data_IF_135678278960
#
_entry.id   IF_135678278960
#
_cell.length_a   1.000
_cell.length_b   1.000
_cell.length_c   1.000
_cell.angle_alpha   90.00
_cell.angle_beta   90.00
_cell.angle_gamma   90.00
#
_symmetry.space_group_name_H-M   'P 1'
#
loop_
_entity.id
_entity.type
_entity.pdbx_description
1 polymer ?
#
# COMPACT_ATOMS: atom_id res chain seq x y z
N UNK A 1 9.95 33.97 8.90
CA UNK A 1 9.65 33.78 7.99
C UNK A 1 10.10 32.54 7.29
N UNK A 2 9.05 32.08 6.72
CA UNK A 2 9.41 30.45 6.10
C UNK A 2 8.87 30.81 4.88
N UNK A 3 9.38 30.69 3.86
CA UNK A 3 9.42 30.43 2.48
C UNK A 3 9.21 29.39 1.78
N UNK A 4 8.15 28.56 1.69
CA UNK A 4 7.95 27.31 1.03
C UNK A 4 8.12 26.98 -0.66
N UNK A 5 9.07 26.51 -0.97
CA UNK A 5 9.04 26.37 -2.54
C UNK A 5 8.32 24.71 -2.88
N UNK A 6 7.65 24.63 -3.71
CA UNK A 6 7.38 23.37 -4.37
C UNK A 6 8.19 22.95 -5.43
N UNK A 7 9.09 22.30 -5.19
CA UNK A 7 10.03 21.69 -7.04
C UNK A 7 8.80 21.17 -7.82
N UNK A 8 8.46 21.18 -8.83
CA UNK A 8 7.49 21.00 -9.91
C UNK A 8 7.60 20.05 -9.99
N UNK A 9 8.99 19.01 -10.71
CA UNK A 9 9.67 18.34 -10.89
C UNK A 9 10.02 17.14 -10.18
N UNK A 10 10.00 17.29 -8.94
CA UNK A 10 10.53 16.32 -7.77
C UNK A 10 9.69 15.76 -6.99
N UNK A 11 8.75 15.95 -6.43
CA UNK A 11 7.92 15.78 -5.74
C UNK A 11 8.89 15.59 -4.36
N UNK A 12 8.99 16.79 -3.90
CA UNK A 12 10.24 17.26 -3.16
C UNK A 12 9.62 18.58 -2.61
N UNK A 13 9.48 18.90 -1.05
CA UNK A 13 8.91 19.70 -0.62
C UNK A 13 10.59 20.70 -0.04
N UNK A 14 10.52 22.01 -0.67
CA UNK A 14 11.68 22.91 -0.42
C UNK A 14 11.79 23.83 0.98
N UNK A 15 12.07 24.32 1.56
CA UNK A 15 11.64 25.11 2.72
C UNK A 15 12.81 26.08 3.16
N UNK A 16 12.76 27.16 2.68
CA UNK A 16 13.56 28.20 2.73
C UNK A 16 13.10 28.57 4.21
N UNK A 17 14.29 28.82 5.34
CA UNK A 17 13.87 29.32 6.37
C UNK A 17 14.23 30.63 6.90
N UNK A 18 14.02 30.91 7.63
CA UNK A 18 14.50 32.97 8.35
C UNK A 18 13.75 33.09 9.50
N UNK A 19 14.45 34.14 9.89
CA UNK A 19 13.59 35.13 11.55
C UNK A 19 13.38 34.44 12.29
N UNK A 20 12.94 35.07 13.62
CA UNK A 20 13.02 34.81 15.36
C UNK A 20 12.85 32.76 15.38
N UNK A 21 12.16 32.23 14.76
CA UNK A 21 11.76 31.18 14.80
C UNK A 21 13.10 30.35 13.98
N UNK A 22 14.00 30.32 14.02
CA UNK A 22 15.00 29.90 12.99
C UNK A 22 15.66 28.63 13.58
N UNK A 23 16.38 28.64 14.49
CA UNK A 23 16.88 28.04 15.25
C UNK A 23 15.90 26.65 15.54
N UNK A 24 14.56 26.83 16.09
CA UNK A 24 13.53 25.85 16.74
C UNK A 24 13.00 25.14 15.62
N UNK A 25 12.75 26.04 14.09
CA UNK A 25 11.85 25.53 12.97
C UNK A 25 13.55 24.35 12.23
N UNK A 26 14.69 25.02 12.40
CA UNK A 26 15.96 23.97 12.24
C UNK A 26 15.76 23.18 12.72
N UNK A 27 15.87 22.83 14.08
CA UNK A 27 16.06 21.55 14.92
C UNK A 27 14.79 20.57 14.53
N UNK A 28 13.64 20.98 14.03
CA UNK A 28 12.76 20.21 13.54
C UNK A 28 12.82 19.22 12.63
N UNK A 29 13.36 20.69 11.69
CA UNK A 29 13.75 19.92 10.06
C UNK A 29 15.31 18.87 10.32
N UNK A 30 15.85 19.08 11.06
CA UNK A 30 16.84 18.41 11.15
C UNK A 30 16.28 16.70 12.19
N UNK A 31 15.71 16.86 12.87
CA UNK A 31 14.89 15.67 13.77
C UNK A 31 14.05 14.98 13.00
N UNK A 32 13.58 15.60 12.07
CA UNK A 32 12.74 15.06 10.87
C UNK A 32 13.45 14.75 9.55
N UNK A 33 14.86 14.50 9.76
CA UNK A 33 15.97 14.36 8.17
C UNK A 33 15.24 15.01 7.28
N UNK A 34 15.35 16.25 7.33
CA UNK A 34 15.61 17.31 6.07
C UNK A 34 16.82 17.13 5.64
N UNK A 35 17.24 17.34 4.41
CA UNK A 35 18.09 17.67 3.65
C UNK A 35 18.44 19.47 3.63
N UNK A 36 19.59 19.51 3.97
CA UNK A 36 20.18 21.13 3.98
C UNK A 36 20.74 21.39 2.25
N UNK A 37 20.33 21.96 1.63
CA UNK A 37 20.78 21.97 0.15
C UNK A 37 21.08 23.37 0.14
N UNK A 38 22.38 24.27 -0.12
CA UNK A 38 23.14 25.47 -0.32
C UNK A 38 23.07 26.02 -1.53
N UNK A 39 22.56 25.04 -2.29
CA UNK A 39 22.67 25.62 -3.94
C UNK A 39 21.16 24.93 -4.33
N UNK A 40 20.06 25.49 -3.64
CA UNK A 40 18.78 25.00 -4.34
C UNK A 40 18.21 26.03 -5.46
N UNK A 41 17.39 25.82 -6.64
CA UNK A 41 16.82 26.80 -7.82
C UNK A 41 17.22 28.35 -7.06
N UNK A 42 18.06 29.09 -8.00
CA UNK A 42 18.27 30.63 -8.22
C UNK A 42 18.80 30.78 -6.51
N UNK A 43 20.10 30.29 -6.65
CA UNK A 43 21.00 30.27 -4.84
C UNK A 43 20.02 30.13 -3.84
N UNK A 44 19.31 29.75 -3.82
CA UNK A 44 18.40 29.31 -1.88
C UNK A 44 18.79 28.66 -1.84
N UNK A 45 19.38 28.74 -0.30
CA UNK A 45 19.35 27.89 0.88
C UNK A 45 18.14 27.07 1.47
N UNK A 46 17.81 26.10 1.03
CA UNK A 46 16.60 25.43 1.83
C UNK A 46 16.72 24.00 2.22
N UNK A 47 15.71 23.83 2.72
CA UNK A 47 15.72 22.26 3.74
C UNK A 47 14.48 21.42 2.87
N UNK A 48 15.00 20.49 2.30
CA UNK A 48 14.78 19.10 1.10
C UNK A 48 14.21 17.80 1.59
N UNK A 49 12.66 17.47 1.51
CA UNK A 49 12.50 16.27 1.74
C UNK A 49 11.43 15.72 0.75
N UNK A 50 11.02 14.46 1.00
CA UNK A 50 9.79 13.82 0.01
C UNK A 50 8.93 14.73 0.93
N UNK A 51 7.59 14.82 -0.11
CA UNK A 51 6.43 15.27 0.47
C UNK A 51 5.96 14.51 1.02
N UNK A 52 5.83 13.25 1.12
CA UNK A 52 4.90 11.89 1.74
C UNK A 52 5.40 11.90 2.91
N UNK A 53 6.89 12.32 2.86
CA UNK A 53 7.67 11.67 4.36
C UNK A 53 7.82 13.49 5.44
N UNK A 54 7.20 14.44 4.74
CA UNK A 54 7.34 15.28 5.27
C UNK A 54 5.74 16.18 6.60
N UNK A 55 5.51 15.07 6.44
CA UNK A 55 3.25 15.79 7.22
C UNK A 55 4.16 15.43 8.95
N UNK A 56 5.11 14.23 9.28
CA UNK A 56 5.20 14.85 10.76
C UNK A 56 6.08 15.84 11.12
N UNK A 57 6.59 16.60 10.48
CA UNK A 57 7.80 17.76 10.80
C UNK A 57 6.06 18.95 10.39
N UNK A 58 5.62 19.40 9.50
CA UNK A 58 4.66 20.15 9.22
C UNK A 58 3.93 19.80 10.50
N UNK A 59 3.11 19.31 10.90
CA UNK A 59 2.42 19.12 11.86
C UNK A 59 2.86 19.66 13.32
N UNK A 60 4.47 19.89 13.35
CA UNK A 60 4.95 20.09 14.28
C UNK A 60 5.14 21.76 14.13
N UNK A 61 5.57 22.18 13.03
CA UNK A 61 6.04 23.20 12.38
C UNK A 61 4.53 24.12 12.85
N UNK A 62 3.35 23.91 12.31
CA UNK A 62 2.16 24.09 12.30
C UNK A 62 1.74 24.86 13.93
N UNK A 63 2.44 24.16 14.34
CA UNK A 63 2.28 24.51 16.52
C UNK A 63 3.21 25.96 16.45
N UNK A 64 3.81 25.99 15.53
CA UNK A 64 4.84 27.34 16.60
C UNK A 64 4.31 28.42 16.83
N UNK A 65 4.29 29.31 16.68
CA UNK A 65 3.51 30.37 17.20
C UNK A 65 4.00 31.39 15.87
N UNK A 66 2.51 32.54 15.36
CA UNK A 66 2.80 33.03 14.32
C UNK A 66 3.47 32.55 12.92
N UNK A 67 2.91 30.67 12.36
CA UNK A 67 3.57 30.32 11.72
C UNK A 67 2.78 30.30 10.61
N UNK A 68 2.76 31.32 9.19
CA UNK A 68 2.06 31.05 8.31
C UNK A 68 2.53 30.08 7.20
N UNK A 69 1.68 29.52 6.61
CA UNK A 69 1.99 28.72 5.57
C UNK A 69 0.63 29.46 4.12
N UNK A 70 1.43 29.48 2.48
CA UNK A 70 0.78 29.57 2.42
C UNK A 70 -0.52 28.42 1.43
N UNK A 71 -1.52 28.88 1.07
CA UNK A 71 -2.96 28.43 1.17
C UNK A 71 -2.17 26.52 -0.09
N UNK A 72 -1.00 26.92 -0.97
CA UNK A 72 -1.00 26.10 -1.82
C UNK A 72 0.11 24.78 -1.10
N UNK A 73 0.58 25.44 0.31
CA UNK A 73 0.95 23.93 1.17
C UNK A 73 -0.05 23.43 1.81
N UNK A 74 -1.09 24.39 2.46
CA UNK A 74 -1.90 23.67 3.16
C UNK A 74 -2.73 22.44 2.52
N UNK A 75 -2.81 22.84 1.13
CA UNK A 75 -3.36 21.89 0.07
C UNK A 75 -2.86 20.66 0.22
N UNK A 76 -1.58 20.66 0.06
CA UNK A 76 -0.82 19.43 0.29
C UNK A 76 -0.21 18.59 1.67
N UNK A 77 -1.13 19.41 2.52
CA UNK A 77 -1.28 19.13 3.82
C UNK A 77 -2.22 18.67 3.94
N UNK A 78 -3.22 18.57 3.25
CA UNK A 78 -4.85 17.74 3.27
C UNK A 78 -4.25 16.49 2.80
N UNK A 79 -4.52 15.39 3.24
CA UNK A 79 -4.20 14.37 3.03
C UNK A 79 -5.46 13.76 1.86
N UNK A 80 -5.06 13.72 0.89
CA UNK A 80 -5.77 13.46 -0.84
C UNK A 80 -6.30 11.98 0.42
N UNK A 81 -7.49 11.55 -0.30
CA UNK A 81 -7.77 10.48 0.15
C UNK A 81 -7.23 9.93 -0.56
N UNK A 82 -6.37 8.49 -0.43
CA UNK A 82 -5.66 7.66 -1.10
C UNK A 82 -6.80 6.74 -1.70
N UNK A 83 -8.11 6.56 -1.40
CA UNK A 83 -9.18 6.08 -2.08
C UNK A 83 -9.76 6.92 -2.78
N UNK A 84 -9.41 6.04 -4.60
CA UNK A 84 -10.10 6.28 -5.79
C UNK A 84 -11.48 5.99 -5.72
N UNK A 85 -12.16 6.86 -6.46
CA UNK A 85 -13.77 6.08 -6.82
C UNK A 85 -14.24 5.87 -8.15
N UNK A 86 -14.41 5.33 -8.58
CA UNK A 86 -15.12 5.34 -9.69
C UNK A 86 -16.05 4.49 -10.13
N UNK A 87 -16.67 5.03 -11.72
CA UNK A 87 -18.22 4.42 -11.90
C UNK A 87 -17.94 3.25 -12.40
N UNK A 88 -18.06 2.03 -12.02
CA UNK A 88 -18.43 0.23 -12.46
C UNK A 88 -20.33 -0.29 -12.33
N UNK A 89 -20.27 -0.65 -13.54
CA UNK A 89 -21.55 -0.85 -13.49
C UNK A 89 -22.06 -2.25 -12.66
N UNK A 90 -22.03 -2.50 -12.17
CA UNK A 90 -22.51 -3.96 -11.05
C UNK A 90 -23.54 -4.86 -11.78
N UNK A 91 -22.48 -6.22 -12.46
CA UNK A 91 -23.21 -7.26 -13.59
C UNK A 91 -23.06 -8.91 -12.26
N UNK A 92 -24.66 -8.97 -12.21
CA UNK A 92 -24.99 -10.16 -11.26
C UNK A 92 -24.51 -11.47 -12.00
N UNK A 93 -24.81 -11.44 -12.89
CA UNK A 93 -23.67 -12.56 -14.66
C UNK A 93 -22.73 -13.14 -13.39
N UNK A 94 -21.56 -12.03 -13.45
CA UNK A 94 -20.27 -12.37 -13.22
C UNK A 94 -19.69 -12.86 -11.86
N UNK A 95 -20.91 -13.03 -10.64
CA UNK A 95 -20.11 -13.15 -9.37
C UNK A 95 -19.92 -14.52 -9.32
N UNK A 96 -20.04 -15.31 -10.07
CA UNK A 96 -19.96 -16.84 -9.65
C UNK A 96 -20.47 -17.58 -8.78
N UNK A 97 -21.48 -16.86 -8.72
CA UNK A 97 -22.57 -17.88 -7.48
C UNK A 97 -23.61 -16.54 -6.81
N UNK A 98 -24.61 -16.92 -6.12
CA UNK A 98 -25.39 -16.09 -6.07
C UNK A 98 -25.13 -15.69 -4.80
N UNK A 99 -25.50 -14.31 -4.09
CA UNK A 99 -25.49 -13.68 -2.87
C UNK A 99 -26.42 -14.49 -2.23
N UNK A 100 -26.02 -14.98 -0.75
CA UNK A 100 -26.71 -15.24 0.23
C UNK A 100 -27.65 -14.22 1.02
N UNK A 101 -27.38 -12.83 0.60
CA UNK A 101 -28.34 -11.59 1.14
C UNK A 101 -27.81 -10.20 0.63
N UNK A 102 -28.90 -9.58 1.30
CA UNK A 102 -28.90 -8.19 0.47
C UNK A 102 -27.00 -7.77 0.83
N UNK A 103 -26.88 -8.09 1.99
CA UNK A 103 -25.71 -7.25 2.41
C UNK A 103 -23.99 -7.98 1.48
N UNK A 104 -24.29 -9.06 1.23
CA UNK A 104 -23.15 -8.97 0.02
C UNK A 104 -23.31 -8.85 -1.10
N UNK A 105 -24.15 -8.12 -2.05
CA UNK A 105 -24.47 -7.70 -2.99
C UNK A 105 -23.92 -6.37 -2.60
N UNK A 106 -24.92 -5.47 -1.95
CA UNK A 106 -24.36 -3.92 -1.28
C UNK A 106 -22.57 -4.00 -1.16
N UNK A 107 -22.11 -4.87 0.03
CA UNK A 107 -20.30 -4.87 -0.69
C UNK A 107 -19.97 -4.99 -1.93
N UNK A 108 -20.37 -5.90 -2.47
CA UNK A 108 -19.75 -6.16 -3.76
C UNK A 108 -20.05 -4.87 -4.44
N UNK A 109 -21.39 -4.30 -4.92
CA UNK A 109 -21.60 -2.92 -5.51
C UNK A 109 -20.59 -1.90 -4.99
N UNK A 110 -20.87 -2.13 -3.48
CA UNK A 110 -19.74 -0.62 -2.99
C UNK A 110 -18.02 -0.81 -3.65
N UNK A 111 -17.55 -2.12 -3.30
CA UNK A 111 -16.25 -2.12 -3.60
C UNK A 111 -15.75 -2.04 -5.14
N UNK A 112 -16.31 -2.46 -6.04
CA UNK A 112 -16.68 -2.41 -7.42
C UNK A 112 -16.64 -1.01 -7.71
N UNK A 113 -16.73 -0.18 -6.83
CA UNK A 113 -17.07 1.79 -7.16
C UNK A 113 -15.14 2.56 -6.08
N UNK A 114 -14.59 1.66 -6.01
CA UNK A 114 -13.81 2.27 -4.57
C UNK A 114 -12.08 1.18 -5.03
N UNK A 115 -11.01 2.36 -4.85
CA UNK A 115 -9.89 1.42 -4.68
C UNK A 115 -9.43 0.74 -4.08
N UNK A 116 -10.38 1.21 -2.49
CA UNK A 116 -9.68 0.56 -1.48
C UNK A 116 -11.39 0.38 -0.99
N UNK A 117 -11.55 -0.83 0.07
CA UNK A 117 -12.17 -1.77 1.07
C UNK A 117 -12.09 -2.14 2.23
N UNK A 118 -12.21 -1.82 3.15
CA UNK A 118 -12.33 -2.84 4.25
C UNK A 118 -13.44 -3.35 5.22
N UNK A 119 -13.64 -4.42 4.50
CA UNK A 119 -14.82 -5.83 4.94
C UNK A 119 -14.33 -6.42 6.47
N UNK A 120 -15.24 -5.52 7.10
CA UNK A 120 -15.32 -5.88 9.17
C UNK A 120 -16.92 -6.64 9.04
N UNK A 121 -16.97 -7.41 8.13
CA UNK A 121 -17.91 -8.29 8.60
C UNK A 121 -17.87 -9.70 9.09
N UNK A 122 -18.74 -10.05 10.00
CA UNK A 122 -18.88 -11.29 11.29
C UNK A 122 -18.01 -12.61 10.28
N UNK A 123 -16.89 -13.56 10.89
CA UNK A 123 -16.90 -14.59 10.55
C UNK A 123 -18.46 -15.81 10.13
N UNK A 124 -17.73 -16.08 9.02
CA UNK A 124 -19.24 -16.82 8.39
C UNK A 124 -19.79 -16.14 7.25
N UNK A 125 -19.96 -14.92 7.08
CA UNK A 125 -20.76 -13.86 6.42
C UNK A 125 -20.28 -14.20 4.79
N UNK A 126 -19.29 -14.85 4.34
CA UNK A 126 -19.12 -15.03 3.11
C UNK A 126 -18.17 -13.87 2.51
N UNK A 127 -16.81 -13.44 2.79
CA UNK A 127 -15.87 -12.42 2.74
C UNK A 127 -15.22 -12.54 1.60
N UNK A 128 -15.04 -13.96 1.68
CA UNK A 128 -14.49 -14.26 0.41
C UNK A 128 -15.11 -14.43 -0.93
N UNK A 129 -16.14 -14.93 -0.89
CA UNK A 129 -17.33 -14.85 -2.08
C UNK A 129 -17.14 -13.44 -2.02
N UNK A 130 -17.77 -12.26 -1.31
CA UNK A 130 -17.81 -10.90 -1.77
C UNK A 130 -16.46 -10.28 -2.38
N UNK A 131 -15.64 -10.67 -1.86
CA UNK A 131 -14.12 -10.11 -2.31
C UNK A 131 -14.34 -11.07 -3.92
N UNK A 132 -14.43 -12.11 -4.52
CA UNK A 132 -14.03 -12.86 -5.44
C UNK A 132 -15.03 -12.24 -6.31
N UNK A 133 -16.25 -11.80 -5.97
CA UNK A 133 -17.54 -11.22 -6.94
C UNK A 133 -16.87 -9.55 -7.22
N UNK A 134 -16.29 -9.41 -6.26
CA UNK A 134 -15.30 -7.79 -6.46
C UNK A 134 -14.13 -8.01 -7.51
N UNK A 135 -13.35 -8.74 -7.50
CA UNK A 135 -12.15 -9.27 -8.35
C UNK A 135 -12.98 -9.91 -9.54
N UNK A 136 -14.08 -10.18 -9.90
CA UNK A 136 -14.55 -10.57 -11.24
C UNK A 136 -14.74 -9.58 -12.10
N UNK A 137 -15.48 -8.40 -11.99
CA UNK A 137 -16.02 -6.94 -12.18
C UNK A 137 -14.46 -6.67 -12.13
N UNK A 138 -13.34 -5.98 -11.76
CA UNK A 138 -12.29 -5.25 -11.87
C UNK A 138 -11.30 -6.25 -12.58
N UNK A 139 -11.09 -7.72 -13.17
CA UNK A 139 -10.74 -8.13 -14.11
C UNK A 139 -11.26 -8.12 -15.72
N UNK A 140 -12.71 -8.15 -15.26
CA UNK A 140 -13.39 -7.70 -16.56
C UNK A 140 -13.85 -6.62 -16.81
N UNK A 141 -13.37 -5.63 -16.16
CA UNK A 141 -13.02 -4.22 -16.50
C UNK A 141 -11.56 -4.33 -17.14
N UNK A 142 -10.52 -5.03 -17.15
CA UNK A 142 -9.22 -4.87 -17.17
C UNK A 142 -8.98 -3.84 -16.05
N UNK A 143 -9.18 -3.69 -15.07
CA UNK A 143 -8.66 -2.69 -14.11
C UNK A 143 -7.68 -3.62 -12.80
N UNK A 144 -7.52 -5.49 -12.97
CA UNK A 144 -6.74 -5.98 -12.18
C UNK A 144 -6.64 -7.19 -13.14
N UNK A 145 -4.99 -7.55 -13.41
CA UNK A 145 -4.51 -8.34 -13.93
C UNK A 145 -3.29 -9.25 -13.00
N UNK A 146 -3.08 -8.90 -12.03
CA UNK A 146 -2.55 -9.59 -11.20
C UNK A 146 -3.20 -9.28 -9.16
N UNK A 147 -3.45 -10.17 -8.58
CA UNK A 147 -3.68 -10.80 -7.53
C UNK A 147 -2.98 -11.35 -6.64
N UNK A 148 -2.50 -10.15 -5.77
CA UNK A 148 -1.87 -10.53 -3.98
C UNK A 148 -3.01 -10.91 -2.89
N UNK A 149 -2.85 -12.12 -2.46
CA UNK A 149 -3.47 -12.75 -1.29
C UNK A 149 -2.23 -12.99 0.00
N UNK A 150 -2.69 -11.80 0.90
CA UNK A 150 -1.44 -12.51 1.78
C UNK A 150 -2.36 -12.57 3.72
N UNK A 151 -2.51 -14.10 4.06
CA UNK A 151 -3.59 -14.64 4.44
C UNK A 151 -2.83 -15.25 5.87
N UNK A 152 -3.69 -15.70 7.13
CA UNK A 152 -2.96 -16.36 7.80
C UNK A 152 -3.30 -18.17 7.02
N UNK A 153 -2.03 -18.71 7.75
CA UNK A 153 -2.07 -20.03 7.17
C UNK A 153 -3.13 -20.89 6.56
N UNK A 154 -4.29 -20.99 7.65
CA UNK A 154 -5.17 -21.42 7.78
C UNK A 154 -6.57 -21.01 6.03
N UNK A 155 -6.36 -19.59 5.66
CA UNK A 155 -6.99 -19.49 4.85
C UNK A 155 -6.52 -19.21 3.91
N UNK A 156 -5.23 -20.04 3.66
CA UNK A 156 -4.75 -20.11 2.13
C UNK A 156 -5.33 -20.99 1.34
N UNK A 157 -5.81 -21.74 1.46
CA UNK A 157 -5.97 -23.05 0.71
C UNK A 157 -7.26 -22.96 0.20
N UNK A 158 -8.64 -22.28 1.46
CA UNK A 158 -9.83 -21.35 1.22
C UNK A 158 -9.83 -20.78 0.31
N UNK A 159 -9.02 -19.41 0.28
CA UNK A 159 -8.48 -18.64 -0.65
C UNK A 159 -8.62 -19.32 -2.36
N UNK A 160 -7.47 -20.44 -2.19
CA UNK A 160 -7.60 -21.08 -3.30
C UNK A 160 -8.80 -21.37 -3.82
N UNK A 161 -9.39 -22.43 -3.26
CA UNK A 161 -10.32 -23.15 -3.32
C UNK A 161 -11.66 -22.26 -3.78
N UNK A 162 -11.99 -21.37 -2.94
CA UNK A 162 -13.28 -20.09 -3.05
C UNK A 162 -12.81 -19.23 -4.75
N UNK A 163 -12.06 -18.74 -4.66
CA UNK A 163 -11.47 -18.15 -5.89
C UNK A 163 -11.59 -19.13 -7.36
N UNK A 164 -11.21 -20.51 -7.13
CA UNK A 164 -11.55 -21.43 -8.39
C UNK A 164 -13.17 -21.51 -8.44
N UNK A 165 -13.62 -21.74 -7.52
CA UNK A 165 -15.10 -22.19 -7.64
C UNK A 165 -16.00 -20.77 -7.82
N UNK A 166 -15.45 -19.44 -7.45
CA UNK A 166 -16.08 -18.59 -7.51
C UNK A 166 -15.82 -17.75 -8.46
N UNK A 167 -14.73 -17.81 -9.62
CA UNK A 167 -14.32 -16.76 -10.47
C UNK A 167 -14.52 -17.05 -11.87
N UNK A 168 -15.31 -15.89 -12.52
CA UNK A 168 -15.71 -15.72 -13.84
C UNK A 168 -14.72 -15.55 -14.84
N UNK A 169 -13.97 -15.03 -14.55
CA UNK A 169 -12.74 -14.38 -15.59
C UNK A 169 -12.33 -15.94 -16.37
N UNK A 170 -12.37 -17.16 -15.83
CA UNK A 170 -11.47 -18.03 -16.35
C UNK A 170 -10.47 -18.19 -16.14
N UNK A 171 -9.99 -17.99 -14.47
CA UNK A 171 -8.73 -18.57 -13.65
C UNK A 171 -8.58 -20.10 -13.49
N UNK A 172 -7.13 -20.65 -14.41
CA UNK A 172 -7.14 -21.62 -14.03
C UNK A 172 -5.98 -22.49 -12.17
N UNK A 173 -5.80 -23.46 -12.27
CA UNK A 173 -5.35 -24.03 -11.02
C UNK A 173 -3.97 -23.85 -11.40
N UNK A 174 -3.50 -24.36 -12.57
CA UNK A 174 -2.03 -23.22 -12.89
C UNK A 174 -1.65 -21.84 -12.89
N UNK A 175 -2.83 -21.09 -12.89
CA UNK A 175 -2.54 -19.36 -12.54
C UNK A 175 -2.40 -18.76 -11.29
N UNK A 176 -2.72 -20.14 -10.43
CA UNK A 176 -2.74 -20.14 -9.12
C UNK A 176 -1.18 -20.51 -7.96
N UNK A 177 -0.69 -19.77 -8.05
CA UNK A 177 0.57 -19.53 -6.94
C UNK A 177 0.67 -19.63 -5.68
N UNK A 178 0.60 -21.06 -4.80
CA UNK A 178 0.68 -20.86 -3.23
C UNK A 178 2.29 -20.67 -2.60
N UNK A 179 2.26 -19.91 -2.23
CA UNK A 179 3.84 -19.69 -1.88
C UNK A 179 4.03 -20.39 -0.42
N UNK A 180 5.35 -21.59 -0.35
CA UNK A 180 5.38 -22.28 0.79
C UNK A 180 6.83 -22.20 0.81
N UNK A 181 7.98 -22.91 1.98
CA UNK A 181 9.35 -22.90 2.58
C UNK A 181 9.65 -23.75 0.75
N UNK A 182 9.58 -24.62 0.18
CA UNK A 182 9.90 -24.99 -1.14
C UNK A 182 10.13 -23.88 -2.45
N UNK A 183 8.38 -23.51 -1.96
CA UNK A 183 8.70 -22.13 -3.56
C UNK A 183 7.96 -21.01 -2.94
N UNK A 184 9.51 -20.52 -2.72
CA UNK A 184 8.87 -19.04 -1.97
C UNK A 184 8.31 -17.84 -3.22
N UNK A 185 9.16 -17.92 -4.37
CA UNK A 185 9.15 -16.57 -5.39
C UNK A 185 7.74 -16.19 -6.18
N UNK A 186 6.61 -16.08 -6.12
CA UNK A 186 5.74 -16.15 -7.27
C UNK A 186 6.20 -14.89 -8.13
N UNK A 187 6.63 -13.83 -7.54
CA UNK A 187 7.14 -12.73 -9.01
C UNK A 187 7.73 -13.19 -9.93
N UNK A 188 8.70 -14.19 -10.29
CA UNK A 188 9.13 -14.13 -11.06
C UNK A 188 8.51 -15.48 -12.35
N UNK A 189 7.00 -16.03 -11.63
CA UNK A 189 6.21 -16.75 -12.58
C UNK A 189 5.01 -15.63 -13.50
N UNK A 190 4.56 -16.36 -14.61
CA UNK A 190 3.42 -15.87 -15.29
C UNK A 190 2.22 -15.91 -14.46
N UNK A 191 2.26 -16.05 -13.15
CA UNK A 191 1.16 -16.54 -12.43
C UNK A 191 -0.21 -15.28 -12.39
N UNK A 192 -1.27 -15.63 -12.45
CA UNK A 192 -2.29 -14.12 -12.03
C UNK A 192 -2.43 -14.08 -10.66
N UNK A 193 -2.72 -15.73 -10.07
CA UNK A 193 -2.88 -15.18 -8.73
C UNK A 193 -1.62 -15.65 -7.88
N UNK A 194 -1.18 -14.97 -6.63
CA UNK A 194 -0.03 -15.23 -5.56
C UNK A 194 -1.13 -15.41 -4.39
N UNK A 195 -1.01 -16.29 -3.10
CA UNK A 195 -1.51 -16.77 -2.29
C UNK A 195 -0.29 -16.82 -1.38
N UNK A 196 -0.21 -15.94 -0.10
CA UNK A 196 1.13 -16.61 0.77
C UNK A 196 0.58 -16.08 2.15
N UNK A 197 1.59 -16.56 3.50
CA UNK A 197 1.31 -15.67 4.55
C UNK A 197 2.05 -14.52 4.99
N UNK A 198 1.49 -13.29 5.80
CA UNK A 198 2.40 -12.59 6.58
C UNK A 198 3.53 -12.76 6.02
N UNK A 199 4.06 -13.74 6.73
CA UNK A 199 5.45 -14.58 7.02
C UNK A 199 6.14 -14.61 6.03
N UNK A 200 5.54 -15.66 4.73
CA UNK A 200 6.20 -15.44 3.71
C UNK A 200 6.75 -14.42 3.09
N UNK A 201 5.54 -13.47 2.79
CA UNK A 201 5.56 -12.01 2.47
C UNK A 201 7.06 -11.38 2.77
N UNK A 202 7.34 -11.45 4.28
CA UNK A 202 8.19 -10.73 4.78
C UNK A 202 9.45 -11.39 4.77
N UNK A 203 9.65 -12.76 4.37
CA UNK A 203 10.77 -13.57 4.13
C UNK A 203 11.42 -13.26 2.85
N UNK A 204 10.26 -13.42 2.17
CA UNK A 204 10.38 -12.92 0.36
C UNK A 204 11.20 -11.18 0.41
N UNK A 205 10.81 -10.40 1.22
CA UNK A 205 11.34 -9.21 1.15
C UNK A 205 12.62 -9.14 1.78
N UNK A 206 13.24 -9.94 2.61
CA UNK A 206 14.13 -10.22 3.82
C UNK A 206 15.48 -10.77 2.36
N UNK A 207 14.79 -11.57 1.70
CA UNK A 207 15.56 -12.41 0.66
C UNK A 207 15.95 -11.11 -0.41
N UNK A 208 15.05 -10.66 -0.63
CA UNK A 208 15.39 -9.52 -1.71
C UNK A 208 15.83 -8.38 -1.42
N UNK A 209 15.93 -7.83 -0.25
CA UNK A 209 16.73 -6.99 0.40
C UNK A 209 18.08 -7.01 0.42
N UNK A 210 18.17 -8.41 0.44
CA UNK A 210 19.79 -8.76 0.79
C UNK A 210 20.43 -9.08 -0.59
N UNK A 211 19.60 -9.36 -1.50
CA UNK A 211 20.38 -9.70 -3.14
C UNK A 211 20.70 -8.19 -3.56
N UNK A 212 19.64 -6.80 -3.10
CA UNK A 212 20.60 -5.74 -3.54
C UNK A 212 21.26 -4.95 -2.47
N UNK A 213 21.22 -4.88 -1.26
CA UNK A 213 22.10 -4.67 -0.54
C UNK A 213 23.95 -5.60 -0.78
N UNK A 214 23.76 -6.41 -1.11
CA UNK A 214 25.65 -7.01 -1.15
C UNK A 214 26.30 -6.71 -0.35
N UNK A 215 25.59 -7.12 1.14
CA UNK A 215 26.63 -6.88 2.79
C UNK A 215 27.80 -7.38 2.42
N UNK A 216 29.35 -6.83 2.92
CA UNK A 216 30.17 -7.51 3.19
C UNK A 216 30.25 -8.40 3.87
N UNK A 217 31.11 -9.85 3.45
CA UNK A 217 31.44 -11.11 3.88
C UNK A 217 31.63 -10.66 5.59
N UNK A 218 30.44 -11.20 6.65
CA UNK A 218 30.74 -10.84 7.73
C UNK A 218 29.55 -9.90 8.45
N UNK A 219 29.27 -8.84 7.14
CA UNK A 219 27.97 -8.12 7.85
C UNK A 219 26.66 -8.41 7.87
N UNK A 220 25.97 -8.38 9.16
CA UNK A 220 24.28 -8.59 9.24
C UNK A 220 23.51 -7.59 8.30
N UNK A 221 23.17 -7.96 7.25
CA UNK A 221 22.73 -6.69 6.60
C UNK A 221 21.70 -6.39 7.65
N UNK A 222 21.53 -5.17 8.15
CA UNK A 222 20.78 -4.19 8.48
C UNK A 222 19.27 -4.03 8.01
N UNK A 223 18.66 -4.90 8.58
CA UNK A 223 16.66 -5.28 8.54
C UNK A 223 16.00 -3.87 8.16
N UNK A 224 16.72 -2.69 8.39
CA UNK A 224 16.02 -1.34 8.35
C UNK A 224 15.66 -1.10 6.77
N UNK A 225 14.74 -1.56 6.43
CA UNK A 225 13.68 -1.49 5.39
C UNK A 225 13.58 0.32 4.87
N UNK A 226 14.21 0.55 4.14
CA UNK A 226 13.50 1.95 3.58
C UNK A 226 13.43 2.27 2.11
N UNK A 227 12.98 0.72 1.48
CA UNK A 227 11.93 1.19 -0.61
C UNK A 227 11.55 -0.50 -0.08
N UNK A 228 10.32 -0.44 -1.01
CA UNK A 228 10.48 -1.33 -2.09
C UNK A 228 11.31 -2.39 -2.42
N UNK A 229 11.41 -3.75 -2.24
CA UNK A 229 12.35 -4.56 -2.44
C UNK A 229 11.93 -5.54 -3.57
N UNK A 230 10.74 -6.05 -3.45
CA UNK A 230 9.95 -7.23 -4.34
C UNK A 230 9.92 -6.80 -5.97
N UNK A 231 9.99 -7.30 -6.64
CA UNK A 231 10.24 -7.12 -8.15
C UNK A 231 8.86 -7.34 -8.71
N UNK A 232 7.75 -6.26 -7.69
CA UNK A 232 5.94 -6.41 -8.19
C UNK A 232 5.95 -5.81 -9.56
N UNK A 233 7.18 -4.69 -9.55
CA UNK A 233 7.16 -3.85 -11.01
C UNK A 233 6.87 -4.64 -12.20
N UNK A 234 7.90 -6.09 -11.91
CA UNK A 234 8.10 -7.00 -13.37
C UNK A 234 6.81 -8.02 -13.32
N UNK A 235 6.23 -8.09 -12.06
CA UNK A 235 5.32 -9.07 -12.32
C UNK A 235 3.95 -8.39 -12.81
N UNK A 236 3.36 -8.01 -13.06
CA UNK A 236 2.16 -7.22 -13.99
C UNK A 236 2.41 -5.59 -13.80
N UNK A 237 1.13 -5.31 -14.50
CA UNK A 237 0.87 -3.52 -14.33
C UNK A 237 -0.28 -3.36 -13.09
N UNK A 238 -1.02 -4.28 -13.13
CA UNK A 238 -2.70 -3.33 -12.89
C UNK A 238 -2.97 -4.33 -11.70
N UNK A 239 -2.52 -3.97 -10.24
CA UNK A 239 -2.56 -5.43 -9.45
C UNK A 239 -3.59 -4.39 -8.27
N UNK A 240 -3.58 -5.53 -7.50
CA UNK A 240 -5.02 -6.03 -6.34
C UNK A 240 -3.88 -6.08 -4.97
N UNK A 241 -4.03 -6.24 -4.17
CA UNK A 241 -4.31 -6.88 -2.73
C UNK A 241 -5.16 -7.23 -1.94
N UNK A 242 -5.26 -8.29 -1.36
CA UNK A 242 -6.11 -8.63 -0.39
C UNK A 242 -5.23 -8.95 0.86
N UNK A 243 -5.07 -8.23 2.33
CA UNK A 243 -5.06 -8.36 3.58
C UNK A 243 -6.31 -9.65 3.68
N UNK A 244 -6.15 -10.83 4.22
CA UNK A 244 -6.82 -11.72 5.15
C UNK A 244 -6.75 -11.14 6.80
N UNK A 245 -7.53 -11.12 7.57
CA UNK A 245 -7.34 -11.08 9.42
C UNK A 245 -6.34 -9.61 9.50
N UNK A 246 -6.93 -8.42 8.98
CA UNK A 246 -6.28 -7.11 8.45
C UNK A 246 -5.45 -6.51 9.80
N UNK A 247 -6.67 -7.14 11.05
CA UNK A 247 -6.23 -7.01 12.31
C UNK A 247 -4.60 -6.91 12.84
N UNK A 248 -4.51 -8.22 12.29
CA UNK A 248 -2.59 -8.62 12.11
C UNK A 248 -1.72 -7.36 12.04
N UNK A 249 -2.46 -6.87 10.79
CA UNK A 249 -1.27 -5.53 10.38
C UNK A 249 -1.90 -4.41 10.77
N UNK A 250 -2.58 -4.22 12.24
CA UNK A 250 -2.27 -3.00 13.25
C UNK A 250 -1.15 -2.37 13.54
N UNK A 251 -0.54 -3.40 13.88
CA UNK A 251 1.01 -2.50 14.33
C UNK A 251 1.67 -2.22 13.20
N UNK A 252 1.77 -0.46 12.91
CA UNK A 252 2.87 0.15 12.12
C UNK A 252 4.23 0.07 12.54
N UNK A 253 4.61 -0.32 13.46
CA UNK A 253 5.63 -0.26 14.37
C UNK A 253 6.38 -2.08 14.28
N UNK A 254 5.36 -3.35 13.61
CA UNK A 254 5.88 -4.72 13.61
C UNK A 254 6.53 -4.68 12.23
N UNK A 255 6.93 -5.39 11.71
CA UNK A 255 8.11 -5.66 10.60
C UNK A 255 7.28 -5.88 9.56
N UNK A 256 6.50 -6.90 9.47
CA UNK A 256 5.59 -6.96 8.20
C UNK A 256 4.96 -6.03 8.07
N UNK A 257 4.24 -5.10 8.92
CA UNK A 257 3.53 -3.71 8.60
C UNK A 257 4.34 -2.50 7.47
N UNK A 258 5.59 -2.76 8.19
CA UNK A 258 6.81 -1.70 7.83
C UNK A 258 6.87 -2.47 6.28
N UNK A 259 7.26 -3.98 5.99
CA UNK A 259 7.33 -3.82 4.24
C UNK A 259 5.91 -3.85 3.83
N UNK A 260 4.83 -4.37 3.94
CA UNK A 260 3.55 -4.14 3.78
C UNK A 260 3.43 -2.74 2.98
N UNK A 261 3.35 -1.58 3.53
CA UNK A 261 3.34 0.30 3.26
C UNK A 261 4.46 -0.06 2.58
N UNK A 262 5.71 -0.04 2.42
CA UNK A 262 6.72 -0.17 1.73
C UNK A 262 6.03 -0.71 0.34
N UNK A 263 5.54 -1.93 0.02
CA UNK A 263 5.47 -1.82 -1.48
C UNK A 263 3.50 -1.71 -1.53
N UNK A 264 2.97 -1.21 -0.91
CA UNK A 264 1.49 -0.02 -1.06
C UNK A 264 1.23 0.34 -2.61
N UNK A 265 2.20 1.08 -2.93
CA UNK A 265 2.19 2.23 -4.43
C UNK A 265 2.03 0.75 -5.22
N UNK A 266 2.50 -0.05 -5.23
CA UNK A 266 2.62 -1.27 -6.45
C UNK A 266 0.92 -1.52 -6.37
N UNK A 267 -0.05 -1.56 -5.80
CA UNK A 267 -1.24 -1.91 -5.82
C UNK A 267 -2.36 -0.81 -6.03
N UNK A 268 -2.65 -0.63 -6.77
CA UNK A 268 -3.98 0.23 -6.67
C UNK A 268 -5.09 0.12 -6.01
N UNK A 269 -5.34 -1.38 -6.27
CA UNK A 269 -6.83 -1.74 -5.38
C UNK A 269 -6.18 -2.31 -4.41
N UNK A 270 -6.37 -2.38 -2.90
CA UNK A 270 -6.09 -2.73 -1.58
C UNK A 270 -7.43 -3.00 -0.72
N UNK A 271 -7.76 -4.44 -0.45
CA UNK A 271 -8.98 -4.80 0.52
C UNK A 271 -8.60 -5.42 1.57
N UNK A 272 -8.83 -5.10 2.47
CA UNK A 272 -8.84 -5.37 4.27
C UNK A 272 -10.29 -6.01 4.65
N UNK A 273 -9.74 -7.33 4.82
CA UNK A 273 -10.98 -8.52 5.56
C UNK A 273 -10.17 -8.88 6.94
N UNK A 274 -11.81 -8.35 7.90
CA UNK A 274 -11.37 -8.75 9.34
C UNK A 274 -12.42 -9.09 10.05
N UNK A 275 -12.81 -9.85 11.12
CA UNK A 275 -13.64 -10.27 11.86
C UNK A 275 -14.44 -9.47 12.66
N UNK A 276 -12.86 -8.51 12.83
CA UNK A 276 -13.27 -7.23 14.35
C UNK A 276 -12.45 -6.30 13.83
N UNK A 277 -13.89 -5.04 14.00
CA UNK A 277 -12.88 -3.55 13.43
C UNK A 277 -12.09 -3.42 14.10
N UNK A 278 -10.42 -2.42 13.94
CA UNK A 278 -9.36 -1.74 14.85
C UNK A 278 -9.75 -0.79 14.56
#
# INVERSE_FOLDING_TARGET
MIILYLSRDKQKLALKISGPNFNVIKDILKEHWFKFEPEFEYNDMVWLKDIDESKDALEELLKIENFDISAEIYSLLVPKPETEKFRIKYNSEILGGTPIGPYQEETIKRGVKQSRLYLAHKPGLGKTFMVSGILNHLVYEKLVDKILIVAPTESIYNFRRELLRFNTFGLKEEEIYVANASRRNPFQSHVKVAIMTYRSFLMLSDEAYKKTKKPKKGEKASKDYRSACLPLGEWGKERAIILDEAHLIKNRKSRWTKVLHLHKHYFRFRYLLSGTPY
#
